data_IF_618785642036
#
_entry.id   IF_618785642036
#
_cell.length_a   1.000
_cell.length_b   1.000
_cell.length_c   1.000
_cell.angle_alpha   90.00
_cell.angle_beta   90.00
_cell.angle_gamma   90.00
#
_symmetry.space_group_name_H-M   'P 1'
#
loop_
_entity.id
_entity.type
_entity.pdbx_description
1 polymer ?
#
# COMPACT_ATOMS: atom_id res chain seq x y z
N UNK A 1 14.96 -0.92 -19.65
CA UNK A 1 14.03 -1.97 -19.03
C UNK A 1 12.78 -0.88 -18.72
N UNK A 2 11.39 -1.55 -19.58
CA UNK A 2 10.52 -0.38 -19.73
C UNK A 2 9.39 -1.14 -18.16
N UNK A 3 9.02 -0.39 -18.08
CA UNK A 3 8.35 0.08 -16.57
C UNK A 3 6.87 -1.28 -16.84
N UNK A 4 7.10 -1.52 -18.16
CA UNK A 4 5.61 -2.65 -19.19
C UNK A 4 5.66 -3.70 -18.22
N UNK A 5 7.24 -4.57 -17.92
CA UNK A 5 7.44 -5.76 -17.76
C UNK A 5 6.37 -6.37 -16.78
N UNK A 6 6.78 -5.47 -15.78
CA UNK A 6 6.05 -6.31 -14.23
C UNK A 6 4.37 -5.80 -14.29
N UNK A 7 3.52 -5.36 -15.75
CA UNK A 7 2.26 -5.35 -15.24
C UNK A 7 1.88 -6.90 -15.74
N UNK A 8 2.28 -7.46 -16.71
CA UNK A 8 1.55 -8.64 -17.22
C UNK A 8 1.69 -9.61 -15.77
N UNK A 9 2.00 -10.14 -15.31
CA UNK A 9 2.00 -11.28 -14.01
C UNK A 9 0.52 -11.08 -13.01
N UNK A 10 -0.48 -10.14 -13.38
CA UNK A 10 -0.96 -9.99 -12.58
C UNK A 10 -2.77 -10.38 -13.31
N UNK A 11 -2.85 -11.77 -13.71
CA UNK A 11 -3.67 -12.21 -14.09
C UNK A 11 -4.94 -12.29 -12.44
N UNK A 12 -6.32 -12.45 -12.64
CA UNK A 12 -7.39 -12.93 -11.89
C UNK A 12 -6.75 -14.05 -10.96
N UNK A 13 -6.08 -15.32 -11.85
CA UNK A 13 -5.85 -16.43 -10.93
C UNK A 13 -4.45 -16.03 -10.25
N UNK A 14 -3.68 -15.34 -10.61
CA UNK A 14 -2.06 -14.66 -9.52
C UNK A 14 -2.18 -14.29 -8.85
N UNK A 15 -4.05 -13.45 -9.00
CA UNK A 15 -3.66 -12.28 -7.70
C UNK A 15 -4.86 -13.36 -6.58
N UNK A 16 -5.55 -14.37 -6.98
CA UNK A 16 -6.04 -15.28 -5.88
C UNK A 16 -4.94 -16.02 -5.10
N UNK A 17 -3.41 -16.68 -5.78
CA UNK A 17 -2.77 -17.30 -5.12
C UNK A 17 -1.43 -15.94 -4.92
N UNK A 18 -1.72 -14.92 -5.40
CA UNK A 18 -1.39 -13.69 -3.94
C UNK A 18 -1.54 -13.94 -2.83
N UNK A 19 -2.80 -13.61 -2.64
CA UNK A 19 -3.33 -13.50 -1.32
C UNK A 19 -2.88 -14.77 -0.25
N UNK A 20 -2.89 -15.63 -0.57
CA UNK A 20 -2.45 -17.10 -0.12
C UNK A 20 -1.05 -17.04 0.14
N UNK A 21 -0.66 -17.11 -1.03
CA UNK A 21 0.95 -17.36 -0.60
C UNK A 21 1.53 -16.28 -0.66
N UNK A 22 1.29 -14.57 -1.04
CA UNK A 22 2.21 -13.73 -0.41
C UNK A 22 1.56 -13.14 1.05
N UNK A 23 0.34 -12.62 0.74
CA UNK A 23 -0.21 -12.33 2.40
C UNK A 23 -0.22 -13.23 3.75
N UNK A 24 -0.28 -14.75 3.27
CA UNK A 24 -0.80 -15.11 4.18
C UNK A 24 0.68 -15.97 4.62
N UNK A 25 1.70 -16.61 3.35
CA UNK A 25 2.09 -17.29 4.32
C UNK A 25 3.94 -16.73 3.29
N UNK A 26 4.27 -16.24 2.77
CA UNK A 26 5.44 -15.42 2.75
C UNK A 26 5.46 -14.24 4.02
N UNK A 27 4.10 -13.06 4.03
CA UNK A 27 4.49 -12.24 4.93
C UNK A 27 4.72 -13.10 6.37
N UNK A 28 4.24 -13.81 6.77
CA UNK A 28 3.94 -15.18 8.35
C UNK A 28 5.57 -15.79 8.45
N UNK A 29 6.07 -16.38 7.63
CA UNK A 29 7.38 -17.08 7.42
C UNK A 29 8.78 -16.84 6.75
N UNK A 30 8.20 -15.91 5.90
CA UNK A 30 9.60 -15.14 4.94
C UNK A 30 10.21 -13.86 5.73
N UNK A 31 8.86 -12.98 5.63
CA UNK A 31 8.80 -11.70 6.36
C UNK A 31 8.57 -11.19 7.72
N UNK A 32 8.32 -12.19 8.57
CA UNK A 32 8.14 -12.12 9.88
C UNK A 32 7.08 -11.16 10.46
N UNK A 33 5.77 -10.58 9.53
CA UNK A 33 5.51 -9.60 9.43
C UNK A 33 4.01 -10.31 9.21
N UNK A 34 3.76 -10.69 9.99
CA UNK A 34 1.75 -11.52 9.72
C UNK A 34 1.14 -10.49 9.33
N UNK A 35 0.17 -10.79 8.13
CA UNK A 35 -0.64 -9.93 7.69
C UNK A 35 -2.00 -9.14 8.64
N UNK A 36 -2.39 -10.72 9.16
CA UNK A 36 -3.49 -10.73 9.96
C UNK A 36 -3.65 -9.97 11.25
N UNK A 37 -1.78 -10.01 11.92
CA UNK A 37 -2.03 -9.78 13.27
C UNK A 37 -1.33 -8.35 13.02
N UNK A 38 -0.17 -7.77 12.00
CA UNK A 38 0.70 -6.37 11.81
C UNK A 38 -0.28 -5.42 10.65
N UNK A 39 -0.40 -6.14 9.90
CA UNK A 39 -0.30 -5.09 8.21
C UNK A 39 -1.80 -5.05 8.70
N UNK A 40 -2.74 -5.76 8.67
CA UNK A 40 -4.26 -5.75 8.65
C UNK A 40 -4.70 -4.39 9.78
N UNK A 41 -4.50 -4.52 11.05
CA UNK A 41 -4.58 -3.64 12.00
C UNK A 41 -3.93 -2.13 12.09
N UNK A 42 -2.88 -2.17 11.25
CA UNK A 42 -2.48 -0.51 10.90
C UNK A 42 -3.54 -0.01 9.92
N UNK A 43 -3.67 -0.98 8.96
CA UNK A 43 -4.52 -0.33 7.56
C UNK A 43 -5.85 -0.21 8.15
N UNK A 44 -6.40 -0.68 9.00
CA UNK A 44 -8.16 -0.82 9.56
C UNK A 44 -8.16 0.37 10.83
N UNK A 45 -6.57 0.98 11.17
CA UNK A 45 -6.85 1.86 12.09
C UNK A 45 -6.96 3.73 11.32
N UNK A 46 -6.54 3.28 9.86
CA UNK A 46 -6.82 4.64 9.47
C UNK A 46 -7.84 4.62 8.33
N UNK A 47 -8.67 3.03 7.83
CA UNK A 47 -9.51 3.28 7.32
C UNK A 47 -10.85 3.61 8.01
N UNK A 48 -11.09 3.00 9.10
CA UNK A 48 -12.41 2.56 9.50
C UNK A 48 -12.75 4.28 10.13
N UNK A 49 -11.87 5.29 10.42
CA UNK A 49 -12.43 6.63 10.37
C UNK A 49 -12.37 7.57 9.61
N UNK A 50 -12.47 6.94 8.31
CA UNK A 50 -12.03 7.42 6.94
C UNK A 50 -13.26 7.79 6.48
N UNK A 51 -13.95 8.88 5.67
CA UNK A 51 -14.83 8.63 4.83
C UNK A 51 -14.81 8.94 3.22
N UNK A 52 -13.23 9.39 3.20
CA UNK A 52 -12.56 9.66 1.97
C UNK A 52 -11.39 8.66 2.12
N UNK A 53 -11.12 7.34 1.38
CA UNK A 53 -9.82 6.62 1.38
C UNK A 53 -9.22 6.48 0.16
N UNK A 54 -7.76 6.64 0.24
CA UNK A 54 -6.77 6.37 -1.07
C UNK A 54 -6.24 5.02 -0.98
N UNK A 55 -6.14 3.82 -1.68
CA UNK A 55 -5.34 2.60 -1.44
C UNK A 55 -4.54 3.24 -2.65
N UNK A 56 -2.98 3.10 -2.62
CA UNK A 56 -2.30 3.01 -3.88
C UNK A 56 -1.10 2.02 -3.82
N UNK A 57 -1.66 1.53 -5.28
CA UNK A 57 -0.86 -0.39 -4.83
C UNK A 57 -1.98 -1.09 -4.70
N UNK A 58 -3.01 -1.47 -5.22
CA UNK A 58 -3.89 -1.83 -4.61
C UNK A 58 -4.15 -3.55 -4.83
N UNK A 59 -3.15 -3.88 -5.70
CA UNK A 59 -3.12 -5.48 -6.18
C UNK A 59 -4.13 -6.35 -6.06
N UNK A 60 -4.78 -7.00 -5.25
CA UNK A 60 -5.52 -8.06 -5.22
C UNK A 60 -7.05 -7.12 -4.25
N UNK A 61 -6.90 -6.01 -3.86
CA UNK A 61 -7.75 -5.36 -3.19
C UNK A 61 -7.99 -6.24 -1.60
N UNK A 62 -7.10 -6.56 -1.34
CA UNK A 62 -7.27 -7.66 0.53
C UNK A 62 -7.40 -6.60 1.40
N UNK A 63 -6.63 -5.73 1.28
CA UNK A 63 -7.06 -4.76 2.42
C UNK A 63 -8.22 -3.88 2.57
N UNK A 64 -8.32 -2.98 1.77
CA UNK A 64 -10.27 -2.70 1.80
C UNK A 64 -11.11 -3.06 1.53
N UNK A 65 -10.89 -4.73 0.99
CA UNK A 65 -12.04 -5.32 0.60
C UNK A 65 -12.14 -5.90 2.74
N UNK A 66 -11.22 -6.39 3.04
CA UNK A 66 -11.53 -7.10 4.33
C UNK A 66 -11.73 -6.20 5.80
N UNK A 67 -11.04 -4.93 5.71
CA UNK A 67 -11.68 -3.76 6.16
C UNK A 67 -12.74 -3.59 6.21
N UNK A 68 -13.16 -3.09 5.30
CA UNK A 68 -14.77 -3.20 5.19
C UNK A 68 -15.87 -3.76 5.86
N UNK A 69 -15.38 -5.45 5.18
CA UNK A 69 -15.78 -5.98 6.22
C UNK A 69 -16.28 -6.31 7.26
N UNK A 70 -14.96 -6.01 7.84
CA UNK A 70 -15.51 -6.03 8.90
C UNK A 70 -15.70 -5.17 9.82
N UNK A 71 -15.45 -3.50 9.31
CA UNK A 71 -16.03 -2.43 9.48
C UNK A 71 -17.65 -2.53 9.62
N UNK A 72 -17.97 -2.83 9.03
CA UNK A 72 -19.60 -3.47 8.60
C UNK A 72 -20.34 -4.85 9.66
N UNK A 73 -19.51 -5.71 9.60
CA UNK A 73 -19.68 -6.17 11.17
C UNK A 73 -19.90 -6.12 12.44
N UNK A 74 -18.53 -4.61 12.80
CA UNK A 74 -19.32 -4.36 13.69
C UNK A 74 -19.89 -3.10 14.08
N UNK A 75 -20.73 -3.61 12.86
CA UNK A 75 -22.05 -2.32 13.12
C UNK A 75 -21.55 -0.66 12.46
N UNK A 76 -20.06 -0.65 12.58
CA UNK A 76 -19.85 0.95 12.63
C UNK A 76 -20.37 1.53 11.28
N UNK A 77 -21.21 1.88 11.05
CA UNK A 77 -21.82 3.03 10.17
C UNK A 77 -21.39 4.76 10.34
N UNK A 78 -20.74 5.21 9.32
CA UNK A 78 -20.61 6.29 9.03
C UNK A 78 -22.33 7.45 8.84
N UNK A 79 -21.97 8.18 8.87
CA UNK A 79 -23.25 9.15 8.77
C UNK A 79 -23.62 9.56 6.82
N UNK A 80 -22.25 8.74 6.21
CA UNK A 80 -22.75 8.88 5.18
C UNK A 80 -21.49 7.62 4.58
N UNK A 81 -21.98 7.41 3.44
CA UNK A 81 -21.05 6.12 2.59
C UNK A 81 -20.01 6.29 2.10
N UNK A 82 -18.95 5.67 2.73
CA UNK A 82 -17.36 5.56 2.78
C UNK A 82 -17.15 6.01 1.10
N UNK A 83 -15.91 6.69 0.73
CA UNK A 83 -15.30 7.02 -1.23
C UNK A 83 -14.20 6.05 -0.84
N UNK A 84 -14.11 5.39 -1.47
CA UNK A 84 -12.85 4.48 -2.04
C UNK A 84 -12.10 4.50 -3.10
N UNK A 85 -10.98 4.97 -3.08
CA UNK A 85 -10.28 4.59 -4.59
C UNK A 85 -9.43 4.23 -4.36
N UNK A 86 -9.37 3.48 -5.45
CA UNK A 86 -8.42 2.03 -5.71
C UNK A 86 -7.15 2.82 -6.82
N UNK A 87 -5.52 3.34 -6.73
CA UNK A 87 -4.36 3.61 -7.43
C UNK A 87 -3.71 2.89 -7.98
N UNK A 88 -3.51 2.48 -9.37
CA UNK A 88 -2.46 1.48 -9.54
C UNK A 88 -2.07 1.59 -10.70
N UNK A 89 -0.98 1.54 -11.37
CA UNK A 89 -0.34 1.49 -12.56
C UNK A 89 -1.08 0.62 -13.53
N UNK A 90 -1.33 -0.97 -13.33
CA UNK A 90 -1.92 -1.70 -13.57
C UNK A 90 -3.73 -1.73 -13.36
N UNK A 91 -4.08 -1.64 -14.95
CA UNK A 91 -5.46 -1.77 -14.82
C UNK A 91 -6.67 -2.78 -14.38
N UNK A 92 -5.98 -3.96 -14.70
CA UNK A 92 -6.29 -5.46 -14.75
C UNK A 92 -6.08 -5.66 -13.11
N UNK A 93 -5.45 -5.23 -12.18
CA UNK A 93 -5.26 -4.57 -10.62
C UNK A 93 -6.41 -4.42 -10.77
N UNK A 94 -6.53 -2.95 -10.73
CA UNK A 94 -8.07 -2.16 -10.40
C UNK A 94 -9.40 -2.76 -10.28
N UNK A 95 -9.49 -3.59 -11.97
CA UNK A 95 -10.89 -4.21 -12.53
C UNK A 95 -10.91 -5.03 -10.94
N UNK A 96 -9.81 -6.83 -10.42
CA UNK A 96 -10.08 -7.18 -9.86
C UNK A 96 -9.92 -7.00 -8.51
N UNK A 97 -9.42 -5.92 -8.08
CA UNK A 97 -10.02 -5.38 -6.76
C UNK A 97 -11.51 -4.92 -6.52
N UNK A 98 -11.51 -3.57 -7.38
CA UNK A 98 -12.57 -3.54 -7.70
C UNK A 98 -14.03 -4.69 -7.24
N UNK A 99 -14.12 -5.36 -8.10
CA UNK A 99 -14.57 -6.89 -8.39
C UNK A 99 -14.82 -7.50 -6.89
N UNK A 100 -13.70 -7.58 -6.23
CA UNK A 100 -13.53 -8.22 -5.05
C UNK A 100 -14.25 -7.67 -4.09
N UNK A 101 -14.01 -6.51 -3.99
CA UNK A 101 -14.48 -5.48 -2.82
C UNK A 101 -15.98 -5.48 -3.06
N UNK A 102 -16.55 -5.20 -4.30
CA UNK A 102 -18.32 -5.37 -4.42
C UNK A 102 -18.79 -6.42 -3.97
N UNK A 103 -17.93 -7.54 -4.36
CA UNK A 103 -18.51 -8.78 -4.16
C UNK A 103 -18.75 -9.48 -2.68
N UNK A 104 -17.32 -8.68 -2.04
CA UNK A 104 -17.14 -9.73 -0.78
C UNK A 104 -18.09 -8.16 0.34
N UNK A 105 -18.10 -7.49 -0.30
CA UNK A 105 -19.35 -6.30 0.70
C UNK A 105 -20.41 -6.03 -0.18
N UNK A 106 -21.16 -6.85 -0.07
CA UNK A 106 -22.31 -6.66 -1.69
C UNK A 106 -23.70 -5.79 -0.45
N UNK A 107 -23.82 -4.23 -1.08
CA UNK A 107 -24.80 -3.42 -0.56
C UNK A 107 -23.94 -1.99 -0.62
N UNK A 108 -24.93 -1.07 0.06
CA UNK A 108 -24.59 0.22 -0.23
C UNK A 108 -23.48 1.00 0.50
N UNK A 109 -22.39 0.43 1.41
CA UNK A 109 -21.71 0.58 2.34
C UNK A 109 -20.66 1.40 1.95
N UNK A 110 -19.64 1.42 0.38
CA UNK A 110 -19.11 2.36 0.09
C UNK A 110 -19.32 2.58 -1.44
N UNK A 111 -18.38 3.60 -1.61
CA UNK A 111 -18.44 4.03 -3.27
C UNK A 111 -17.31 3.91 -3.77
N UNK A 112 -16.65 2.73 -4.61
CA UNK A 112 -15.35 1.74 -5.31
C UNK A 112 -15.35 2.87 -6.84
N UNK A 113 -14.16 3.67 -6.46
CA UNK A 113 -13.94 4.27 -7.95
C UNK A 113 -12.34 3.56 -8.20
N UNK A 114 -11.72 3.94 -9.33
CA UNK A 114 -10.41 3.20 -9.78
C UNK A 114 -9.84 4.68 -10.62
N UNK A 115 -8.41 4.70 -10.43
CA UNK A 115 -7.68 5.46 -10.91
C UNK A 115 -6.12 4.59 -11.47
N UNK A 116 -5.66 4.87 -13.08
CA UNK A 116 -4.92 4.48 -13.54
C UNK A 116 -3.88 5.30 -13.28
N UNK A 117 -2.82 5.24 -12.59
CA UNK A 117 -1.44 6.55 -12.30
C UNK A 117 -0.73 5.93 -11.75
N UNK A 118 0.63 5.99 -12.27
CA UNK A 118 2.16 6.12 -11.52
C UNK A 118 2.37 6.89 -9.90
N UNK A 119 2.47 5.80 -9.11
CA UNK A 119 3.01 6.53 -7.87
C UNK A 119 4.54 6.95 -7.87
N UNK A 120 5.09 7.24 -8.19
CA UNK A 120 6.34 7.86 -8.68
C UNK A 120 6.26 9.26 -9.31
N UNK A 121 4.90 9.05 -10.07
CA UNK A 121 4.85 10.16 -10.89
C UNK A 121 4.16 11.55 -10.19
N UNK A 122 3.59 12.37 -11.33
CA UNK A 122 2.52 13.53 -10.82
C UNK A 122 1.58 12.76 -10.19
N UNK A 123 0.63 13.92 -9.38
CA UNK A 123 -0.53 13.14 -9.54
C UNK A 123 -1.73 12.98 -10.21
N UNK A 124 -2.09 12.23 -10.62
CA UNK A 124 -3.25 11.61 -11.80
C UNK A 124 -4.35 12.89 -11.94
N UNK A 125 -4.88 13.19 -12.94
CA UNK A 125 -5.99 13.85 -13.27
C UNK A 125 -7.14 13.45 -12.54
N UNK A 126 -7.69 12.14 -12.04
CA UNK A 126 -8.26 11.54 -11.51
C UNK A 126 -8.69 11.86 -9.96
N UNK A 127 -7.37 11.88 -10.16
CA UNK A 127 -6.95 12.80 -8.09
C UNK A 127 -6.96 13.99 -7.94
N UNK A 128 -6.56 15.10 -8.88
CA UNK A 128 -6.35 16.40 -8.58
C UNK A 128 -7.38 17.00 -8.61
N UNK A 129 -6.97 17.82 -7.38
CA UNK A 129 -8.08 18.68 -6.08
C UNK A 129 -8.65 17.85 -5.28
N UNK A 130 -8.64 16.66 -5.21
CA UNK A 130 -9.29 15.99 -4.31
C UNK A 130 -8.07 15.73 -3.06
N UNK A 131 -9.23 15.85 -1.92
CA UNK A 131 -8.76 15.25 -0.62
C UNK A 131 -9.11 13.68 0.02
N UNK A 132 -8.16 13.68 0.77
CA UNK A 132 -8.52 12.23 1.30
C UNK A 132 -8.29 12.10 2.53
N UNK A 133 -9.45 11.68 3.98
CA UNK A 133 -8.71 11.32 5.11
C UNK A 133 -7.75 10.29 5.70
N UNK A 134 -7.95 9.76 4.55
CA UNK A 134 -6.44 8.34 4.73
C UNK A 134 -5.97 8.23 3.96
N UNK A 135 -4.85 7.94 3.25
CA UNK A 135 -3.82 7.15 2.09
C UNK A 135 -3.01 6.00 2.65
N UNK A 136 -3.32 4.60 2.04
CA UNK A 136 -2.77 3.30 2.06
C UNK A 136 -1.65 3.30 1.39
N UNK A 137 -0.22 2.55 1.79
CA UNK A 137 0.69 1.80 1.08
C UNK A 137 1.24 1.10 1.24
N UNK A 138 0.71 -0.38 0.99
CA UNK A 138 0.75 -1.40 1.81
C UNK A 138 1.39 -2.61 0.23
N UNK A 139 3.03 -2.96 1.25
CA UNK A 139 3.03 -3.96 -0.11
C UNK A 139 4.11 -3.37 -1.19
N UNK A 140 3.51 -1.87 -1.41
CA UNK A 140 3.95 -1.47 -2.64
C UNK A 140 5.88 -1.00 -2.83
N UNK A 141 6.20 -0.28 -2.09
CA UNK A 141 7.27 0.42 -2.33
C UNK A 141 8.34 -0.78 -2.53
N UNK A 142 8.52 -1.62 -2.20
CA UNK A 142 9.76 -2.98 -2.57
C UNK A 142 9.61 -3.28 -4.00
N UNK A 143 8.07 -3.23 -5.06
CA UNK A 143 8.36 -3.24 -6.13
C UNK A 143 8.81 -2.00 -6.69
N UNK A 144 8.78 -0.48 -6.40
CA UNK A 144 9.82 0.01 -7.60
C UNK A 144 11.11 -0.15 -8.00
N UNK A 145 11.49 0.23 -9.23
CA UNK A 145 12.56 0.15 -9.42
C UNK A 145 13.98 0.72 -8.53
N UNK A 146 15.11 0.01 -8.68
CA UNK A 146 16.42 0.15 -7.43
C UNK A 146 16.63 1.59 -7.37
N UNK A 147 17.04 1.74 -5.82
CA UNK A 147 17.09 3.13 -5.89
C UNK A 147 16.16 3.94 -4.81
N UNK A 148 16.12 3.50 -3.22
CA UNK A 148 15.95 4.11 -2.36
C UNK A 148 15.05 5.02 -2.37
N UNK A 149 16.42 6.26 -2.71
CA UNK A 149 15.97 7.96 -2.84
C UNK A 149 14.67 8.12 -3.52
N UNK A 150 14.53 7.75 -4.99
CA UNK A 150 13.72 7.52 -6.06
C UNK A 150 12.36 7.17 -5.65
N UNK A 151 12.32 5.81 -4.17
CA UNK A 151 10.79 5.36 -4.16
C UNK A 151 10.63 6.56 -3.42
N UNK A 152 10.75 7.31 -2.15
CA UNK A 152 10.07 8.17 -1.79
C UNK A 152 9.17 8.81 -2.42
N UNK A 153 9.17 9.49 -3.39
CA UNK A 153 8.61 10.52 -4.29
C UNK A 153 7.27 9.71 -4.26
N UNK A 154 6.49 8.23 -3.82
CA UNK A 154 5.36 8.42 -3.32
C UNK A 154 5.00 8.93 -2.12
N UNK A 155 5.78 9.42 -1.15
CA UNK A 155 5.36 10.16 0.12
C UNK A 155 4.68 11.97 -0.24
N UNK A 156 5.60 12.42 -1.49
CA UNK A 156 5.27 13.54 -2.33
C UNK A 156 4.30 13.60 -2.72
N UNK A 157 3.18 12.77 -3.51
CA UNK A 157 1.82 12.27 -3.91
C UNK A 157 1.06 11.94 -2.82
N UNK A 158 1.06 11.31 -1.80
CA UNK A 158 0.87 10.95 -0.53
C UNK A 158 0.43 12.31 0.12
N UNK A 159 1.22 13.07 0.13
CA UNK A 159 1.24 14.42 1.12
C UNK A 159 0.69 15.48 0.10
N UNK A 160 0.32 15.37 -1.31
CA UNK A 160 -0.63 16.37 -1.97
C UNK A 160 -1.82 15.76 -2.10
N UNK A 161 -2.46 14.97 -1.93
CA UNK A 161 -3.33 14.17 -2.12
C UNK A 161 -4.16 14.26 -0.62
N UNK A 162 -3.99 14.08 0.47
CA UNK A 162 -3.82 14.13 2.02
C UNK A 162 -4.69 15.42 2.43
N UNK A 163 -5.80 15.67 3.21
CA UNK A 163 -6.42 16.11 3.49
C UNK A 163 -5.30 16.81 5.06
N UNK A 164 -5.59 18.06 5.96
CA UNK A 164 -4.66 18.48 6.62
C UNK A 164 -4.78 17.76 7.92
N UNK A 165 -5.95 16.86 8.37
CA UNK A 165 -6.02 16.13 9.19
C UNK A 165 -5.71 14.86 8.86
N UNK A 166 -5.47 14.36 7.81
CA UNK A 166 -5.76 13.33 7.00
C UNK A 166 -4.52 12.13 7.93
N UNK A 167 -4.44 11.03 7.54
CA UNK A 167 -3.43 10.03 7.99
C UNK A 167 -2.93 9.34 6.49
N UNK A 168 -1.37 8.97 6.59
CA UNK A 168 -0.90 8.17 5.14
C UNK A 168 -0.34 6.58 6.62
N UNK A 169 -0.68 5.73 6.04
CA UNK A 169 -0.02 4.24 6.47
C UNK A 169 0.39 3.43 5.76
N UNK A 170 1.39 2.52 6.05
CA UNK A 170 1.71 1.95 5.08
C UNK A 170 3.04 0.89 5.53
N UNK A 171 3.43 -0.14 4.34
CA UNK A 171 4.44 -1.14 4.98
C UNK A 171 5.19 -1.12 3.58
N UNK A 172 6.50 -1.77 3.68
CA UNK A 172 6.91 -1.86 2.60
C UNK A 172 8.57 -2.94 3.18
N UNK A 173 8.45 -4.22 2.49
CA UNK A 173 9.71 -5.45 2.99
C UNK A 173 10.99 -4.40 2.52
N UNK A 174 11.66 -4.59 3.97
CA UNK A 174 13.07 -3.87 3.54
C UNK A 174 14.56 -4.92 2.45
N UNK A 175 15.21 -4.14 2.19
CA UNK A 175 16.43 -4.86 1.61
C UNK A 175 17.36 -5.88 2.80
N UNK A 176 18.25 -6.54 1.31
CA UNK A 176 18.90 -7.55 2.32
C UNK A 176 19.57 -7.22 3.37
N UNK A 177 19.91 -6.37 4.02
CA UNK A 177 20.67 -6.02 5.40
C UNK A 177 19.54 -6.61 6.62
N UNK A 178 18.39 -6.72 6.16
CA UNK A 178 17.38 -6.92 6.96
C UNK A 178 16.70 -8.24 7.25
N UNK A 179 17.29 -9.54 6.93
CA UNK A 179 16.85 -10.80 6.19
C UNK A 179 17.48 -11.09 7.70
N UNK A 180 18.11 -11.29 8.35
CA UNK A 180 19.02 -12.33 9.35
C UNK A 180 19.24 -13.42 9.08
N UNK A 181 19.11 -14.30 9.33
CA UNK A 181 19.50 -16.15 9.16
C UNK A 181 18.38 -16.59 8.63
N UNK A 182 17.50 -15.98 8.18
CA UNK A 182 15.89 -16.72 7.71
C UNK A 182 16.40 -17.47 6.08
N UNK A 183 17.05 -18.50 5.86
CA UNK A 183 17.27 -18.90 4.44
C UNK A 183 15.59 -18.94 3.58
N UNK A 184 14.77 -18.73 4.23
CA UNK A 184 13.59 -18.47 3.45
C UNK A 184 13.57 -17.01 2.64
N UNK A 185 13.77 -16.35 3.74
CA UNK A 185 13.64 -14.76 3.32
C UNK A 185 14.91 -14.70 2.18
N UNK A 186 15.81 -15.08 2.27
CA UNK A 186 17.03 -15.38 1.44
C UNK A 186 16.52 -15.59 -0.11
N UNK A 187 16.31 -16.68 -0.20
CA UNK A 187 15.97 -17.39 -0.95
C UNK A 187 14.55 -16.41 -2.02
N UNK A 188 13.46 -15.97 -1.45
CA UNK A 188 12.57 -14.94 -1.91
C UNK A 188 12.95 -13.84 -2.00
N UNK A 189 13.90 -13.50 -1.22
CA UNK A 189 14.69 -11.85 -1.76
C UNK A 189 14.97 -11.96 -3.28
N UNK A 190 16.04 -13.21 -3.58
CA UNK A 190 16.81 -12.84 -4.07
C UNK A 190 16.37 -13.63 -5.33
N UNK A 191 15.43 -14.18 -5.33
CA UNK A 191 14.60 -14.82 -6.58
C UNK A 191 13.75 -13.83 -7.25
N UNK A 192 13.12 -13.00 -6.02
CA UNK A 192 11.84 -11.90 -6.88
C UNK A 192 12.80 -10.27 -6.89
N UNK A 193 13.80 -9.80 -6.72
CA UNK A 193 14.87 -9.17 -6.93
C UNK A 193 15.74 -9.44 -8.57
N UNK A 194 16.09 -10.98 -9.05
CA UNK A 194 16.31 -11.62 -10.22
C UNK A 194 15.17 -11.38 -10.76
N UNK A 195 14.11 -11.60 -10.53
CA UNK A 195 12.81 -11.74 -11.30
C UNK A 195 12.37 -10.22 -11.77
N UNK A 196 13.06 -9.09 -11.20
CA UNK A 196 12.36 -8.07 -11.26
C UNK A 196 11.17 -7.89 -10.77
N UNK A 197 10.42 -8.74 -9.76
CA UNK A 197 9.62 -8.11 -8.95
C UNK A 197 9.39 -7.48 -7.69
N UNK A 198 10.97 -7.28 -7.57
CA UNK A 198 11.07 -6.35 -6.03
C UNK A 198 12.12 -6.09 -6.67
N UNK A 199 12.56 -4.58 -6.66
CA UNK A 199 13.91 -3.66 -6.51
C UNK A 199 14.20 -3.10 -5.38
N UNK A 200 14.10 -3.97 -3.94
CA UNK A 200 14.43 -2.95 -2.80
C UNK A 200 15.79 -3.96 -2.53
N UNK A 201 16.30 -4.44 -2.74
CA UNK A 201 17.79 -5.17 -2.53
C UNK A 201 18.39 -3.99 -1.49
N UNK A 202 18.63 -2.71 -1.49
CA UNK A 202 19.29 -2.27 -0.92
C UNK A 202 18.30 -0.88 -0.26
N UNK A 203 17.11 -1.69 -0.05
CA UNK A 203 16.00 -0.63 1.21
C UNK A 203 16.54 -0.78 2.03
N UNK A 204 16.99 0.25 3.00
CA UNK A 204 16.89 1.11 4.11
C UNK A 204 15.40 2.11 4.71
N UNK A 205 15.57 1.44 6.12
CA UNK A 205 14.55 2.35 6.79
C UNK A 205 14.69 3.65 7.18
N UNK A 206 16.32 4.11 7.20
CA UNK A 206 16.55 5.30 7.36
C UNK A 206 16.27 6.08 6.28
N UNK A 207 16.61 5.89 4.76
CA UNK A 207 16.32 6.65 3.80
C UNK A 207 14.61 6.65 4.02
N UNK A 208 13.75 5.69 3.72
CA UNK A 208 12.22 6.27 3.83
C UNK A 208 11.60 6.90 5.05
N UNK A 209 12.68 6.94 5.87
CA UNK A 209 11.77 7.43 6.84
C UNK A 209 12.08 8.94 6.82
N UNK A 210 13.56 9.04 6.42
CA UNK A 210 13.91 10.72 6.08
C UNK A 210 12.73 11.30 4.81
N UNK A 211 12.71 10.17 4.11
CA UNK A 211 11.91 11.01 2.66
C UNK A 211 10.23 11.27 3.56
N UNK A 212 9.57 10.21 4.27
CA UNK A 212 8.68 10.74 5.45
C UNK A 212 8.91 11.75 6.26
N UNK A 213 9.71 12.16 6.75
CA UNK A 213 10.08 13.17 7.58
C UNK A 213 9.97 14.73 6.34
N UNK A 214 10.41 14.30 5.64
CA UNK A 214 10.32 15.49 4.30
C UNK A 214 9.30 15.79 4.15
N UNK A 215 8.31 15.16 3.94
CA UNK A 215 6.61 15.24 3.33
C UNK A 215 6.19 15.66 4.34
N UNK A 216 6.02 15.26 6.00
CA UNK A 216 4.73 15.04 6.77
C UNK A 216 5.77 15.94 7.95
N UNK A 217 4.70 16.44 9.27
CA UNK A 217 5.27 17.10 10.37
C UNK A 217 5.42 16.27 11.95
N UNK A 218 4.68 15.07 11.18
CA UNK A 218 4.80 13.84 11.99
C UNK A 218 4.84 12.24 11.30
N UNK A 219 5.77 11.43 11.71
CA UNK A 219 6.24 10.55 11.97
C UNK A 219 6.26 9.27 12.59
N UNK A 220 6.03 8.51 12.29
CA UNK A 220 6.10 7.10 13.25
C UNK A 220 6.39 6.20 12.15
N UNK A 221 7.69 5.45 12.90
CA UNK A 221 8.17 4.24 11.90
C UNK A 221 8.77 3.56 12.89
N UNK A 222 8.33 2.40 12.22
CA UNK A 222 9.00 0.77 13.56
C UNK A 222 9.35 -0.13 12.18
N UNK A 223 10.12 -1.43 12.78
CA UNK A 223 10.14 -2.73 11.76
C UNK A 223 9.38 -3.97 12.47
N UNK A 224 9.19 -4.67 11.85
CA UNK A 224 8.40 -5.97 12.49
C UNK A 224 8.99 -6.95 11.39
N UNK A 225 9.87 -7.88 12.00
CA UNK A 225 10.71 -8.89 10.96
C UNK A 225 11.69 -8.31 9.97
N UNK A 226 11.35 -8.77 8.63
CA UNK A 226 11.84 -7.52 7.47
C UNK A 226 10.53 -6.67 7.23
N UNK A 227 9.64 -5.98 7.42
CA UNK A 227 8.96 -4.99 7.33
C UNK A 227 8.95 -4.29 7.93
N UNK A 228 9.42 -2.74 7.33
CA UNK A 228 9.22 -1.84 7.55
C UNK A 228 7.66 -0.82 7.66
N UNK A 229 7.46 -0.45 8.42
CA UNK A 229 5.78 -0.11 9.17
C UNK A 229 5.87 1.62 9.07
N UNK A 230 4.65 2.38 8.88
CA UNK A 230 4.92 3.84 8.91
C UNK A 230 3.32 4.30 9.09
N UNK A 231 3.54 5.42 9.95
CA UNK A 231 2.22 6.40 9.97
C UNK A 231 2.71 7.78 9.89
N UNK A 232 2.45 8.30 9.10
CA UNK A 232 2.57 10.14 9.00
C UNK A 232 1.22 10.79 8.88
N UNK A 233 1.84 11.93 9.64
CA UNK A 233 0.35 12.97 9.66
C UNK A 233 1.22 14.43 9.18
N UNK A 234 0.06 15.59 8.94
CA UNK A 234 0.64 16.91 8.70
C UNK A 234 0.81 17.01 7.76
N UNK A 235 0.46 16.38 7.00
CA UNK A 235 1.34 16.73 4.91
C UNK A 235 2.38 18.48 5.07
N UNK A 236 3.26 18.86 4.52
CA UNK A 236 3.75 19.91 4.26
C UNK A 236 3.53 20.77 2.62
N UNK A 237 2.72 21.39 3.13
CA UNK A 237 2.65 21.94 1.58
C UNK A 237 3.85 22.59 1.15
N UNK A 238 3.75 22.31 0.19
CA UNK A 238 4.73 22.83 -0.60
C UNK A 238 4.63 24.42 -1.14
N UNK A 239 5.06 25.38 -1.03
CA UNK A 239 4.96 26.67 -1.52
C UNK A 239 4.60 26.59 -3.00
N UNK A 240 3.63 26.53 -3.71
CA UNK A 240 3.70 26.44 -5.41
C UNK A 240 4.24 28.20 -5.80
#
# INVERSE_FOLDING_TARGET
>A
MDIQDGAHYYNPFVLLIYDVWVLKLNMRYAWRSPTDTILLPLFEEAFVQSNRHLDIGVASGFFPSTALSRKRSRGVRGDQRQEIILMDLNPGALLTAKARIERDNPGDFARIDTVVGDALGAVPEGLQGRKFDSVSLFNLIHCFPPGTERKTRVFGLAAEVLSDEGVVVGSTVLGRGYIGWNVVSWFWMFWFNLTGAFGNWGDEPGVLEEGLRGEFGEVKTWVVGQSFLFRALKPRRRAR
#
